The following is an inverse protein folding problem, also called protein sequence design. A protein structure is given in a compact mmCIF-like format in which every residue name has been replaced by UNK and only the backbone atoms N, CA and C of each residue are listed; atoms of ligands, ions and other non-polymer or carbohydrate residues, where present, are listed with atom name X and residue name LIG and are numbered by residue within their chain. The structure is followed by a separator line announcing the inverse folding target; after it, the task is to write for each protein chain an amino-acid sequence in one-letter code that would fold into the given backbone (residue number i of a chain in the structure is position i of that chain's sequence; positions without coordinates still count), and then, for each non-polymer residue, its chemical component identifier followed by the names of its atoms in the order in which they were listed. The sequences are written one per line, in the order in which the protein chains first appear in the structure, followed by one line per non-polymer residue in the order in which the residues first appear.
data_IF_230528009386
#
_entry.id   IF_230528009386
#
_cell.length_a   1.000
_cell.length_b   1.000
_cell.length_c   1.000
_cell.angle_alpha   90.00
_cell.angle_beta   90.00
_cell.angle_gamma   90.00
#
_symmetry.space_group_name_H-M   'P 1'
#
loop_
_entity.id
_entity.type
_entity.pdbx_description
1 polymer ?
#
# COMPACT_ATOMS: atom_id res chain seq x y z
N UNK A 1 23.39 14.24 4.57
CA UNK A 1 24.47 14.00 5.02
C UNK A 1 25.71 13.31 3.56
N UNK A 2 25.91 14.44 2.81
CA UNK A 2 26.28 14.47 1.22
C UNK A 2 25.16 13.67 0.43
N UNK A 3 24.80 14.39 -1.02
CA UNK A 3 23.84 13.98 -1.55
C UNK A 3 22.81 15.19 -1.75
N UNK A 4 22.22 14.97 -2.69
CA UNK A 4 21.26 15.33 -2.88
C UNK A 4 19.82 16.00 -1.34
N UNK A 5 19.69 15.26 -0.72
CA UNK A 5 19.06 15.17 0.22
C UNK A 5 19.56 16.40 1.65
N UNK A 6 18.23 17.09 0.96
CA UNK A 6 18.77 18.16 1.97
C UNK A 6 16.83 18.91 2.77
N UNK A 7 17.58 19.42 4.14
CA UNK A 7 16.33 19.66 4.87
C UNK A 7 15.32 20.76 4.29
N UNK A 8 15.18 21.14 2.85
CA UNK A 8 14.19 21.01 1.82
C UNK A 8 13.39 20.37 1.36
N UNK A 9 13.95 19.17 1.34
CA UNK A 9 13.20 17.55 0.79
C UNK A 9 12.05 17.23 1.96
N UNK A 10 11.92 18.12 3.27
CA UNK A 10 11.02 17.82 4.68
C UNK A 10 9.85 18.93 4.46
N UNK A 11 10.05 19.61 3.41
CA UNK A 11 8.98 21.14 3.51
C UNK A 11 7.98 20.96 2.89
N UNK A 12 6.67 20.63 3.21
CA UNK A 12 5.64 19.40 3.12
C UNK A 12 4.60 20.67 2.92
N UNK A 13 3.64 20.52 2.33
CA UNK A 13 2.04 21.69 2.48
C UNK A 13 1.49 20.14 3.81
N UNK A 14 0.58 21.27 4.16
CA UNK A 14 -0.23 20.80 5.41
C UNK A 14 -1.18 19.19 4.73
N UNK A 15 -1.51 19.30 3.70
CA UNK A 15 -2.10 18.02 3.10
C UNK A 15 -1.00 16.91 3.19
N UNK A 16 -0.09 16.79 3.09
CA UNK A 16 1.13 16.09 3.18
C UNK A 16 1.72 15.91 4.39
N UNK A 17 1.90 17.49 4.92
CA UNK A 17 2.32 16.89 6.81
C UNK A 17 0.85 16.19 7.23
N UNK A 18 -0.34 16.45 7.59
CA UNK A 18 -1.48 15.41 7.77
C UNK A 18 -1.32 13.96 7.19
N UNK A 19 -1.09 13.75 5.98
CA UNK A 19 -0.94 12.62 5.39
C UNK A 19 0.10 11.97 6.52
N UNK A 20 1.26 12.41 6.43
CA UNK A 20 2.14 11.89 6.84
C UNK A 20 2.17 11.41 8.71
N UNK A 21 1.40 12.74 9.50
CA UNK A 21 1.20 12.16 10.65
C UNK A 21 0.44 11.15 11.13
N UNK A 22 -0.77 11.03 10.27
CA UNK A 22 -1.75 10.22 10.20
C UNK A 22 -1.47 8.54 9.42
N UNK A 23 -0.06 8.35 8.86
CA UNK A 23 0.52 7.39 8.89
C UNK A 23 1.60 6.76 9.45
N UNK A 24 2.19 7.85 10.58
CA UNK A 24 3.17 7.48 11.49
C UNK A 24 2.00 6.62 12.81
N UNK A 25 1.42 8.15 12.96
CA UNK A 25 0.18 7.25 14.19
C UNK A 25 -0.33 6.18 14.02
N UNK A 26 -0.90 5.49 12.90
CA UNK A 26 -1.22 4.39 12.59
C UNK A 26 -0.64 3.36 12.55
N UNK A 27 0.89 3.39 12.23
CA UNK A 27 1.83 2.64 11.94
C UNK A 27 2.29 2.23 13.21
N UNK A 28 2.31 3.60 14.73
CA UNK A 28 2.61 3.25 16.20
C UNK A 28 1.64 2.33 16.90
N UNK A 29 -0.14 2.62 16.42
CA UNK A 29 -0.93 2.33 16.93
C UNK A 29 -0.99 0.93 16.73
N UNK A 30 -0.18 0.43 15.20
CA UNK A 30 -0.38 -1.29 14.55
C UNK A 30 0.70 -1.66 15.71
N UNK A 31 1.58 -0.82 15.30
CA UNK A 31 3.46 -1.49 16.70
C UNK A 31 2.71 -2.02 18.32
N UNK A 32 2.13 -1.02 19.06
CA UNK A 32 1.40 -1.34 20.28
C UNK A 32 0.58 -2.16 19.97
N UNK A 33 -0.85 -2.27 19.53
CA UNK A 33 -1.29 -3.63 19.23
C UNK A 33 -0.75 -4.73 19.15
N UNK A 34 -0.05 -4.79 18.63
CA UNK A 34 0.92 -6.53 18.33
C UNK A 34 1.32 -6.69 19.63
N UNK A 35 2.50 -5.58 19.33
CA UNK A 35 3.11 -5.82 21.45
C UNK A 35 2.20 -5.95 22.51
N UNK A 36 0.94 -5.76 22.54
CA UNK A 36 -0.18 -5.59 23.66
C UNK A 36 -0.06 -7.27 23.20
N UNK A 37 -0.63 -7.85 22.46
CA UNK A 37 -0.92 -9.00 22.06
C UNK A 37 0.13 -10.27 22.12
N UNK A 38 1.23 -9.74 22.03
CA UNK A 38 2.42 -10.63 22.21
C UNK A 38 2.60 -11.31 20.75
N UNK A 39 2.06 -10.77 19.91
CA UNK A 39 2.40 -11.40 18.79
C UNK A 39 3.24 -11.66 17.60
N UNK A 40 4.28 -11.18 17.90
CA UNK A 40 6.01 -10.58 17.37
C UNK A 40 5.65 -12.02 16.70
N UNK A 41 6.66 -13.02 17.79
CA UNK A 41 7.05 -14.33 17.00
C UNK A 41 6.01 -15.18 16.35
N UNK A 42 5.08 -14.86 16.42
CA UNK A 42 3.64 -15.96 15.85
C UNK A 42 3.65 -15.38 14.21
N UNK A 43 3.78 -14.00 14.27
CA UNK A 43 3.76 -12.98 13.09
C UNK A 43 5.28 -13.50 11.72
N UNK A 44 5.96 -13.62 12.77
CA UNK A 44 7.70 -13.63 12.12
C UNK A 44 7.67 -15.04 11.81
N UNK A 45 7.53 -16.14 12.41
CA UNK A 45 7.46 -17.55 12.08
C UNK A 45 6.46 -18.03 11.55
N UNK A 46 5.20 -17.75 11.35
CA UNK A 46 3.83 -18.26 10.96
C UNK A 46 3.85 -17.53 9.29
N UNK A 47 4.23 -15.66 9.03
CA UNK A 47 3.94 -15.39 7.92
C UNK A 47 5.05 -14.65 7.42
N UNK A 48 6.10 -14.09 8.22
CA UNK A 48 6.68 -13.15 7.10
C UNK A 48 8.20 -14.44 6.62
N UNK A 49 8.25 -15.38 7.55
CA UNK A 49 9.13 -16.12 7.02
C UNK A 49 7.99 -17.31 5.93
N UNK A 50 7.00 -17.47 5.41
CA UNK A 50 6.46 -18.11 5.21
C UNK A 50 6.79 -18.95 4.00
N UNK A 51 6.74 -20.33 3.54
CA UNK A 51 6.74 -20.83 1.87
C UNK A 51 5.07 -20.94 1.33
N UNK A 52 4.24 -21.08 2.26
CA UNK A 52 3.42 -21.67 1.95
C UNK A 52 2.31 -20.89 1.15
N UNK A 53 2.12 -21.01 0.17
CA UNK A 53 1.45 -20.37 -1.15
C UNK A 53 0.03 -19.52 -0.98
N UNK A 54 -0.73 -20.46 0.03
CA UNK A 54 -1.99 -19.97 0.70
C UNK A 54 -1.75 -18.74 1.48
N UNK A 55 -0.37 -18.41 2.40
CA UNK A 55 -0.13 -17.64 3.23
C UNK A 55 0.32 -16.45 2.52
N UNK A 56 1.18 -16.62 1.63
CA UNK A 56 1.69 -15.62 0.69
C UNK A 56 0.78 -15.30 -0.26
N UNK A 57 -0.52 -15.93 -0.83
CA UNK A 57 -1.12 -15.23 -1.40
C UNK A 57 -2.35 -14.46 -0.30
N UNK A 58 -2.58 -15.04 0.55
CA UNK A 58 -3.22 -14.06 1.67
C UNK A 58 -2.45 -12.80 1.91
N UNK A 59 -1.05 -12.68 1.75
CA UNK A 59 -0.17 -11.20 2.52
C UNK A 59 -0.56 -10.45 1.03
N UNK A 60 -0.15 -10.37 0.08
CA UNK A 60 -0.85 -10.43 -1.50
C UNK A 60 -1.82 -9.44 -1.46
N UNK A 61 -3.18 -9.93 -1.06
CA UNK A 61 -4.19 -9.21 -1.28
C UNK A 61 -4.52 -8.53 0.19
N UNK A 62 -3.91 -9.28 1.27
CA UNK A 62 -3.87 -7.79 2.61
C UNK A 62 -3.24 -6.62 2.03
N UNK A 63 -1.25 -6.91 1.10
CA UNK A 63 -0.88 -5.16 0.65
C UNK A 63 -2.05 -4.69 -0.07
N UNK A 64 -2.67 -5.36 -1.37
CA UNK A 64 -3.61 -4.56 -2.45
C UNK A 64 -5.07 -4.19 -1.35
N UNK A 65 -5.48 -4.93 -0.19
CA UNK A 65 -6.22 -4.11 0.03
C UNK A 65 -6.33 -2.79 1.08
N UNK A 66 -4.92 -2.71 1.37
CA UNK A 66 -4.22 -1.43 1.85
C UNK A 66 -4.03 -0.41 0.87
N UNK A 67 -3.50 -1.14 -0.07
CA UNK A 67 -3.15 -0.12 -0.80
C UNK A 67 -4.59 0.55 -1.84
N UNK A 68 -5.18 -0.19 -1.50
CA UNK A 68 -6.94 0.06 -2.75
C UNK A 68 -7.61 1.19 -1.20
N UNK A 69 -7.12 1.18 -0.43
CA UNK A 69 -7.75 2.00 0.42
C UNK A 69 -6.86 3.65 0.52
N UNK A 70 -5.68 3.47 0.27
CA UNK A 70 -4.81 4.39 -0.65
C UNK A 70 -5.05 5.16 -1.98
N UNK A 71 -5.54 4.49 -2.70
CA UNK A 71 -5.96 4.52 -3.78
C UNK A 71 -7.18 4.96 -4.06
N UNK A 72 -8.20 4.91 -3.45
CA UNK A 72 -9.21 5.56 -2.92
C UNK A 72 -9.43 6.95 -2.45
N UNK A 73 -8.68 6.85 -1.38
CA UNK A 73 -8.32 8.25 -0.53
C UNK A 73 -7.45 9.41 -1.96
N UNK A 74 -7.08 8.80 -2.77
CA UNK A 74 -6.67 9.78 -3.59
C UNK A 74 -7.77 10.18 -5.25
N UNK A 75 -8.58 8.93 -5.57
CA UNK A 75 -9.29 9.37 -6.32
C UNK A 75 -10.47 10.53 -5.53
N UNK A 76 -10.95 10.46 -4.50
CA UNK A 76 -11.76 11.39 -4.11
C UNK A 76 -11.00 12.50 -3.59
N UNK A 77 -9.40 12.47 -3.30
CA UNK A 77 -8.99 14.19 -3.33
C UNK A 77 -8.99 14.80 -4.99
N UNK A 78 -8.99 13.79 -5.82
CA UNK A 78 -8.98 14.30 -7.28
C UNK A 78 -10.34 14.65 -7.75
N UNK A 79 -11.39 13.68 -7.37
CA UNK A 79 -13.00 14.25 -7.20
C UNK A 79 -13.17 15.25 -6.68
N UNK A 80 -13.09 15.57 -5.44
CA UNK A 80 -13.31 16.77 -5.24
C UNK A 80 -12.62 18.19 -5.32
N UNK A 81 -11.03 17.63 -5.80
CA UNK A 81 -10.80 18.70 -6.40
C UNK A 81 -11.49 19.41 -7.91
N UNK A 82 -11.41 18.84 -8.72
CA UNK A 82 -12.73 18.94 -9.54
C UNK A 82 -14.31 19.80 -9.37
N UNK A 83 -14.41 19.05 -7.84
CA UNK A 83 -15.57 19.55 -7.74
C UNK A 83 -15.85 21.17 -7.68
N UNK A 84 -14.86 21.18 -7.22
CA UNK A 84 -14.46 22.52 -6.12
C UNK A 84 -13.91 23.66 -7.00
N UNK A 85 -13.00 23.07 -8.27
CA UNK A 85 -12.75 24.04 -9.08
C UNK A 85 -13.45 24.45 -10.03
N UNK A 86 -14.91 23.81 -10.27
CA UNK A 86 -16.05 23.90 -11.01
C UNK A 86 -16.45 25.86 -11.17
N UNK A 87 -15.61 26.17 -12.04
CA UNK A 87 -16.12 27.66 -12.55
C UNK A 87 -14.57 28.55 -11.91
N UNK A 88 -14.51 29.76 -11.46
CA UNK A 88 -13.26 30.32 -11.19
C UNK A 88 -12.55 30.26 -10.42
N UNK A 89 -13.03 29.30 -9.25
CA UNK A 89 -12.32 28.96 -8.08
C UNK A 89 -11.52 27.95 -8.16
N UNK A 90 -9.90 28.50 -7.52
CA UNK A 90 -8.76 27.28 -7.67
C UNK A 90 -8.84 25.69 -7.25
N UNK A 91 -9.69 26.04 -6.83
CA UNK A 91 -9.50 24.87 -5.58
C UNK A 91 -8.58 24.17 -4.38
N UNK A 92 -8.42 23.50 -3.57
CA UNK A 92 -7.43 23.23 -2.88
C UNK A 92 -6.06 22.80 -3.32
N UNK A 93 -6.14 22.04 -4.23
CA UNK A 93 -5.16 21.58 -4.30
C UNK A 93 -3.95 22.13 -5.84
N UNK A 94 -2.77 22.38 -5.48
CA UNK A 94 -1.97 23.25 -6.22
C UNK A 94 -2.13 22.30 -7.67
N UNK A 95 -1.35 22.47 -8.70
CA UNK A 95 -1.42 22.04 -9.82
C UNK A 95 -0.36 20.83 -9.73
N UNK A 96 0.74 21.40 -9.12
CA UNK A 96 2.08 20.47 -9.04
C UNK A 96 1.47 19.12 -8.15
N UNK A 97 1.11 19.41 -7.01
CA UNK A 97 0.53 18.19 -5.99
C UNK A 97 -0.77 17.66 -6.65
N UNK A 98 -1.64 18.54 -7.35
CA UNK A 98 -2.93 17.14 -7.98
C UNK A 98 -1.98 16.55 -9.18
N UNK A 99 -1.05 16.73 -9.86
CA UNK A 99 -0.32 15.93 -10.62
C UNK A 99 0.82 14.86 -10.25
N UNK A 100 1.01 14.84 -8.91
CA UNK A 100 1.61 13.43 -8.30
C UNK A 100 0.66 13.21 -7.35
N UNK A 101 -0.39 13.31 -6.96
CA UNK A 101 -1.88 12.56 -6.36
C UNK A 101 -2.39 11.57 -7.62
N UNK A 102 -2.22 12.37 -8.88
CA UNK A 102 -2.85 11.62 -10.27
C UNK A 102 -1.51 10.60 -10.64
N UNK A 103 -0.78 10.79 -10.45
CA UNK A 103 0.39 9.59 -10.68
C UNK A 103 0.95 8.89 -10.25
N UNK A 104 0.83 8.96 -8.43
CA UNK A 104 0.50 8.33 -7.32
C UNK A 104 -0.61 6.80 -7.46
N UNK A 105 -1.57 7.48 -7.79
CA UNK A 105 -2.85 6.97 -7.84
C UNK A 105 -2.81 5.37 -9.10
N UNK A 106 -2.68 6.43 -10.18
CA UNK A 106 -2.21 5.28 -11.65
C UNK A 106 -1.16 4.09 -11.33
N UNK A 107 0.01 4.35 -10.84
CA UNK A 107 1.04 3.44 -9.96
C UNK A 107 0.39 2.85 -9.13
N UNK A 108 -0.17 2.91 -7.96
CA UNK A 108 -0.73 2.18 -6.85
C UNK A 108 -1.91 1.36 -7.53
N UNK A 109 -2.92 1.87 -7.87
CA UNK A 109 -4.24 1.21 -8.99
C UNK A 109 -3.36 0.39 -9.60
N UNK A 110 -2.40 0.04 -10.36
CA UNK A 110 -2.11 -0.84 -11.39
C UNK A 110 -0.96 -1.63 -10.79
N UNK A 111 -0.08 -1.39 -10.20
CA UNK A 111 0.80 -2.24 -9.34
C UNK A 111 0.68 -2.72 -8.01
N UNK A 112 0.04 -2.19 -7.34
CA UNK A 112 -0.26 -2.70 -6.11
C UNK A 112 -1.68 -3.23 -5.78
N UNK A 113 -2.65 -2.58 -6.47
CA UNK A 113 -3.61 -3.21 -6.87
C UNK A 113 -4.06 -4.34 -7.29
N UNK A 114 -4.14 -3.91 -8.75
CA UNK A 114 -4.16 -4.74 -9.76
C UNK A 114 -3.52 -5.86 -9.90
N UNK A 115 -1.96 -5.83 -9.89
CA UNK A 115 -1.26 -6.99 -10.15
C UNK A 115 -0.94 -7.56 -8.73
N UNK A 116 -1.04 -6.66 -7.65
CA UNK A 116 -0.88 -7.58 -6.58
C UNK A 116 -1.75 -8.48 -5.92
N UNK A 117 -3.52 -7.97 -6.18
CA UNK A 117 -4.57 -8.75 -6.50
C UNK A 117 -4.95 -10.05 -7.36
N UNK A 118 -4.25 -10.14 -8.51
CA UNK A 118 -4.23 -11.10 -9.48
C UNK A 118 -2.99 -11.96 -9.25
N UNK A 119 -2.08 -11.84 -8.44
CA UNK A 119 -1.00 -12.57 -8.10
C UNK A 119 -0.92 -13.15 -6.70
N UNK A 120 -1.54 -12.52 -6.10
CA UNK A 120 -2.67 -12.97 -5.16
C UNK A 120 -3.51 -14.19 -4.81
N UNK A 121 -4.07 -14.02 -5.89
CA UNK A 121 -5.53 -14.64 -6.31
C UNK A 121 -4.99 -16.15 -7.00
N UNK A 122 -3.71 -15.93 -8.03
CA UNK A 122 -3.78 -16.96 -8.73
C UNK A 122 -2.96 -17.75 -7.57
N UNK A 123 -1.65 -17.02 -6.66
CA UNK A 123 -0.85 -17.85 -4.88
C UNK A 123 -1.96 -18.61 -4.57
N UNK A 124 -3.14 -18.24 -3.92
CA UNK A 124 -4.03 -19.21 -3.06
C UNK A 124 -4.45 -20.04 -4.11
N UNK A 125 -4.84 -19.92 -4.81
CA UNK A 125 -5.76 -20.84 -5.69
C UNK A 125 -5.32 -21.56 -6.82
N UNK A 126 -4.51 -21.40 -7.57
CA UNK A 126 -3.60 -22.18 -8.84
C UNK A 126 -3.49 -23.33 -8.47
N UNK A 127 -2.73 -23.36 -7.25
CA UNK A 127 -2.06 -25.10 -6.58
C UNK A 127 -3.32 -25.43 -6.19
N UNK A 128 -4.46 -25.48 -6.21
CA UNK A 128 -5.34 -26.03 -5.47
C UNK A 128 -6.14 -26.55 -6.47
N UNK A 129 -6.25 -25.41 -7.91
CA UNK A 129 -6.94 -26.16 -9.17
C UNK A 129 -6.56 -27.27 -9.41
N UNK A 130 -5.12 -27.50 -9.98
CA UNK A 130 -4.27 -28.25 -10.66
C UNK A 130 -4.26 -29.37 -9.33
N UNK A 131 -4.32 -29.53 -8.59
CA UNK A 131 -4.31 -30.49 -7.63
C UNK A 131 -2.61 -30.69 -6.99
N UNK A 132 -1.99 -29.69 -6.90
CA UNK A 132 -0.65 -29.77 -6.36
C UNK A 132 -0.25 -29.11 -4.85
N UNK A 133 0.54 -29.62 -4.37
CA UNK A 133 0.73 -29.28 -2.79
C UNK A 133 1.19 -28.10 -3.16
N UNK A 134 1.95 -27.73 -3.27
CA UNK A 134 2.65 -25.94 -3.61
C UNK A 134 3.00 -25.78 -4.89
N UNK A 135 3.20 -24.22 -4.85
CA UNK A 135 4.35 -23.74 -6.16
C UNK A 135 5.48 -24.52 -6.50
N UNK A 136 5.93 -24.35 -7.92
CA UNK A 136 7.40 -25.42 -7.94
C UNK A 136 8.30 -24.57 -7.43
N UNK A 137 8.77 -23.03 -6.62
CA UNK A 137 9.41 -22.38 -6.39
C UNK A 137 8.91 -22.11 -5.60
N UNK A 138 9.04 -22.86 -3.81
CA UNK A 138 8.40 -21.99 -2.93
C UNK A 138 8.89 -20.88 -1.88
N UNK A 139 10.41 -20.66 -2.12
CA UNK A 139 11.52 -19.93 -1.52
C UNK A 139 11.32 -18.74 -2.19
N UNK A 140 11.10 -18.79 -3.81
CA UNK A 140 11.34 -17.83 -4.84
C UNK A 140 9.78 -16.87 -4.80
N UNK A 141 8.75 -17.70 -4.56
CA UNK A 141 7.19 -17.16 -3.88
C UNK A 141 7.39 -16.47 -2.89
N UNK A 142 7.90 -16.34 -1.84
CA UNK A 142 8.11 -15.90 -0.68
C UNK A 142 9.18 -14.58 -0.95
N UNK A 143 9.72 -14.44 -1.75
CA UNK A 143 10.79 -13.38 -1.86
C UNK A 143 9.87 -12.54 -2.71
N UNK A 144 9.05 -12.98 -3.67
CA UNK A 144 8.55 -12.10 -5.14
C UNK A 144 7.64 -10.96 -4.44
#
# INVERSE_FOLDING_TARGET
MFGRLTLEAFKHDWIENGANFSMIFGAILLAVFITYKKKWMWIWKEWVTSVDHKKVGVMYIAVSSVMLFKGVVDAVMMRAQQAMACGEVTGYLTPDHYQQIFTAHGVTMIFFVGMGFVFGLINLVLPLQIGARDVAFPYLNSLS
#
